data_IF_768999307329
#
_entry.id   IF_768999307329
#
_cell.length_a   1.000
_cell.length_b   1.000
_cell.length_c   1.000
_cell.angle_alpha   90.00
_cell.angle_beta   90.00
_cell.angle_gamma   90.00
#
_symmetry.space_group_name_H-M   'P 1'
#
loop_
_entity.id
_entity.type
_entity.pdbx_description
1 polymer ?
#
# COMPACT_ATOMS: atom_id res chain seq x y z
N UNK A 1 -78.12 -27.09 37.84
CA UNK A 1 -77.09 -26.01 38.11
C UNK A 1 -75.67 -26.61 36.98
N UNK A 2 -75.56 -26.03 35.93
CA UNK A 2 -73.98 -25.65 35.23
C UNK A 2 -73.49 -24.76 35.36
N UNK A 3 -71.89 -25.50 35.83
CA UNK A 3 -71.10 -23.97 36.21
C UNK A 3 -70.19 -24.48 34.68
N UNK A 4 -70.15 -23.10 34.52
CA UNK A 4 -69.18 -22.67 33.03
C UNK A 4 -67.79 -22.27 33.74
N UNK A 5 -67.10 -23.22 32.71
CA UNK A 5 -65.44 -23.07 33.55
C UNK A 5 -64.74 -22.68 32.18
N UNK A 6 -64.41 -20.77 32.64
CA UNK A 6 -63.73 -20.02 32.10
C UNK A 6 -62.43 -20.13 31.54
N UNK A 7 -62.25 -20.74 30.24
CA UNK A 7 -60.25 -20.93 30.13
C UNK A 7 -59.71 -19.90 29.80
N UNK A 8 -59.35 -18.93 30.66
CA UNK A 8 -58.75 -17.85 29.98
C UNK A 8 -57.68 -18.23 29.24
N UNK A 9 -56.99 -18.05 27.72
CA UNK A 9 -56.32 -18.14 27.13
C UNK A 9 -54.92 -17.28 27.06
N UNK A 10 -53.76 -17.07 27.96
CA UNK A 10 -52.62 -16.43 28.00
C UNK A 10 -52.20 -16.47 26.75
N UNK A 11 -51.95 -15.52 25.89
CA UNK A 11 -50.68 -15.58 24.57
C UNK A 11 -49.60 -14.95 24.87
N UNK A 12 -48.40 -15.68 25.40
CA UNK A 12 -47.18 -15.20 25.02
C UNK A 12 -46.88 -14.79 24.09
N UNK A 13 -46.68 -13.49 23.90
CA UNK A 13 -45.93 -13.28 22.64
C UNK A 13 -44.65 -13.24 22.91
N UNK A 14 -44.15 -14.54 21.99
CA UNK A 14 -42.67 -13.98 21.59
C UNK A 14 -42.13 -13.64 20.78
N UNK A 15 -41.84 -12.46 21.58
CA UNK A 15 -40.29 -11.11 20.69
C UNK A 15 -39.73 -12.12 20.47
N UNK A 16 -39.46 -12.48 19.24
CA UNK A 16 -37.99 -13.09 18.57
C UNK A 16 -37.06 -12.20 18.45
N UNK A 17 -36.34 -11.80 19.45
CA UNK A 17 -35.01 -11.51 19.13
C UNK A 17 -34.56 -12.24 17.44
N UNK A 18 -34.50 -11.80 16.21
CA UNK A 18 -33.81 -11.83 15.48
C UNK A 18 -32.30 -11.52 15.51
N UNK A 19 -31.55 -12.09 15.95
CA UNK A 19 -29.85 -11.95 15.81
C UNK A 19 -29.84 -11.52 14.62
N UNK A 20 -30.02 -10.64 14.34
CA UNK A 20 -28.85 -10.50 12.94
C UNK A 20 -27.66 -10.87 13.00
N UNK A 21 -27.00 -12.18 12.28
CA UNK A 21 -25.54 -12.49 12.31
C UNK A 21 -24.64 -10.76 11.97
N UNK A 22 -23.89 -10.63 13.25
CA UNK A 22 -22.83 -9.33 12.73
C UNK A 22 -22.36 -9.56 11.14
N UNK A 23 -22.41 -7.86 10.80
CA UNK A 23 -22.37 -8.15 9.38
C UNK A 23 -20.67 -7.62 9.73
N UNK A 24 -20.00 -8.07 8.24
CA UNK A 24 -18.37 -8.24 8.30
C UNK A 24 -18.34 -7.96 6.99
N UNK A 25 -16.99 -6.86 7.42
CA UNK A 25 -16.32 -6.31 6.12
C UNK A 25 -14.54 -7.02 5.90
N UNK A 26 -14.93 -7.69 5.25
CA UNK A 26 -13.51 -8.74 4.72
C UNK A 26 -12.53 -7.39 3.61
N UNK A 27 -11.43 -7.11 4.58
CA UNK A 27 -10.65 -6.13 4.09
C UNK A 27 -9.03 -6.59 3.52
N UNK A 28 -9.11 -6.77 2.75
CA UNK A 28 -6.97 -7.04 2.04
C UNK A 28 -6.55 -6.08 1.57
N UNK A 29 -5.35 -5.98 2.61
CA UNK A 29 -4.67 -4.84 2.84
C UNK A 29 -2.86 -5.19 2.46
N UNK A 30 -2.03 -3.96 2.44
CA UNK A 30 -0.68 -4.25 2.67
C UNK A 30 -0.37 -4.82 4.32
N UNK A 31 0.60 -5.56 4.44
CA UNK A 31 1.26 -5.65 6.07
C UNK A 31 1.44 -4.27 6.27
N UNK A 32 1.29 -4.62 7.63
CA UNK A 32 1.60 -3.57 8.59
C UNK A 32 1.13 -2.02 7.83
N UNK A 33 0.07 -2.02 7.43
CA UNK A 33 -0.51 -0.82 6.69
C UNK A 33 -1.95 -0.08 7.49
N UNK A 34 -2.37 -0.72 8.67
CA UNK A 34 -3.70 -0.32 9.24
C UNK A 34 -3.39 -0.66 10.77
N UNK A 35 -3.32 0.88 11.21
CA UNK A 35 -3.31 0.53 12.78
C UNK A 35 -4.70 -0.36 13.86
N UNK A 36 -4.05 -0.93 14.18
CA UNK A 36 -5.64 -1.98 14.94
C UNK A 36 -6.53 -1.38 15.90
N UNK A 37 -6.12 -0.06 16.33
CA UNK A 37 -6.85 0.33 17.17
C UNK A 37 -7.88 0.96 15.94
N UNK A 38 -7.71 1.16 14.64
CA UNK A 38 -8.42 1.96 13.74
C UNK A 38 -9.73 0.99 13.63
N UNK A 39 -9.20 -0.09 13.44
CA UNK A 39 -9.97 -1.27 13.18
C UNK A 39 -11.26 -1.90 14.04
N UNK A 40 -10.77 -2.17 15.49
CA UNK A 40 -11.24 -1.67 16.72
C UNK A 40 -12.05 -0.57 16.94
N UNK A 41 -11.82 0.77 16.76
CA UNK A 41 -13.11 1.50 16.87
C UNK A 41 -13.81 1.79 15.63
N UNK A 42 -13.73 1.08 14.71
CA UNK A 42 -14.59 1.05 13.68
C UNK A 42 -15.77 -0.02 13.99
N UNK A 43 -15.59 -1.33 14.43
CA UNK A 43 -16.44 -2.19 14.82
C UNK A 43 -17.21 -1.19 16.04
N UNK A 44 -16.42 -0.90 17.10
CA UNK A 44 -17.09 -0.04 18.13
C UNK A 44 -18.08 0.66 18.00
N UNK A 45 -18.07 1.34 16.78
CA UNK A 45 -19.19 2.30 16.33
C UNK A 45 -20.22 2.27 15.32
N UNK A 46 -19.85 0.88 14.75
CA UNK A 46 -20.57 0.71 13.59
C UNK A 46 -21.40 -0.58 13.97
N UNK A 47 -21.10 -1.52 14.50
CA UNK A 47 -20.97 -3.11 15.20
C UNK A 47 -20.66 -3.95 14.13
N UNK A 48 -19.89 -3.76 13.00
CA UNK A 48 -19.35 -3.86 11.94
C UNK A 48 -17.94 -4.72 12.27
N UNK A 49 -18.00 -6.21 12.10
CA UNK A 49 -16.67 -6.64 12.35
C UNK A 49 -15.67 -6.41 11.06
N UNK A 50 -14.40 -6.70 11.40
CA UNK A 50 -13.51 -6.09 10.36
C UNK A 50 -12.68 -7.42 10.43
N UNK A 51 -12.39 -8.13 9.45
CA UNK A 51 -11.60 -9.43 9.38
C UNK A 51 -10.48 -8.51 8.14
N UNK A 52 -9.45 -8.89 8.68
CA UNK A 52 -8.13 -7.96 7.74
C UNK A 52 -7.65 -9.00 7.86
N UNK A 53 -7.12 -9.19 6.45
CA UNK A 53 -6.04 -9.99 5.62
C UNK A 53 -4.77 -9.24 4.44
N UNK A 54 -4.05 -9.91 4.99
CA UNK A 54 -2.94 -8.86 4.01
C UNK A 54 -2.23 -9.56 3.06
N UNK A 55 -1.37 -8.71 2.10
CA UNK A 55 -0.43 -9.39 1.10
C UNK A 55 0.77 -8.32 0.88
N UNK A 56 2.22 -9.13 -0.04
CA UNK A 56 3.00 -8.28 0.29
C UNK A 56 3.39 -7.62 -1.07
N UNK A 57 2.72 -7.97 -2.18
CA UNK A 57 2.96 -7.61 -3.23
C UNK A 57 1.51 -7.31 -4.26
N UNK A 58 1.43 -6.40 -5.20
CA UNK A 58 0.54 -5.94 -5.86
C UNK A 58 -0.28 -7.68 -6.98
N UNK A 59 0.67 -7.95 -7.18
CA UNK A 59 1.16 -9.30 -7.96
C UNK A 59 0.02 -10.43 -7.53
N UNK A 60 0.65 -10.40 -6.22
CA UNK A 60 -0.18 -11.74 -5.24
C UNK A 60 -1.56 -10.90 -4.79
N UNK A 61 -1.79 -9.21 -4.70
CA UNK A 61 -3.00 -9.48 -4.56
C UNK A 61 -3.89 -9.23 -5.66
N UNK A 62 -4.02 -9.03 -6.66
CA UNK A 62 -4.15 -9.17 -7.78
C UNK A 62 -4.54 -10.66 -8.38
N UNK A 63 -3.86 -11.58 -8.64
CA UNK A 63 -3.84 -13.00 -8.59
C UNK A 63 -5.04 -13.52 -7.83
N UNK A 64 -4.96 -12.93 -6.27
CA UNK A 64 -6.18 -14.01 -5.82
C UNK A 64 -7.11 -12.72 -6.01
N UNK A 65 -7.52 -11.83 -6.34
CA UNK A 65 -8.58 -11.65 -6.40
C UNK A 65 -9.47 -12.09 -7.97
N UNK A 66 -8.30 -12.27 -9.07
CA UNK A 66 -9.10 -12.92 -9.58
C UNK A 66 -9.33 -14.11 -9.72
N UNK A 67 -8.54 -15.39 -8.82
CA UNK A 67 -9.02 -16.61 -8.70
C UNK A 67 -10.23 -16.92 -7.55
N UNK A 68 -10.55 -16.06 -7.11
CA UNK A 68 -11.42 -16.09 -5.68
C UNK A 68 -13.11 -16.10 -6.34
N UNK A 69 -13.77 -17.24 -6.23
CA UNK A 69 -14.61 -17.42 -6.62
C UNK A 69 -15.89 -16.39 -5.71
N UNK A 70 -17.42 -16.27 -5.24
CA UNK A 70 -18.20 -15.32 -5.38
C UNK A 70 -18.34 -16.09 -3.19
N UNK A 71 -17.56 -17.28 -3.05
CA UNK A 71 -17.70 -17.55 -1.70
C UNK A 71 -16.74 -16.72 -0.80
N UNK A 72 -15.60 -16.46 -1.70
CA UNK A 72 -14.74 -16.06 -0.65
C UNK A 72 -14.30 -14.76 -1.00
N UNK A 73 -15.27 -13.50 -1.58
CA UNK A 73 -14.84 -12.54 -2.05
C UNK A 73 -14.32 -11.81 -0.69
N UNK A 74 -13.04 -10.65 -0.98
CA UNK A 74 -12.68 -9.18 -0.73
C UNK A 74 -13.87 -8.13 -0.30
N UNK A 75 -13.88 -7.42 0.67
CA UNK A 75 -15.19 -6.42 0.32
C UNK A 75 -14.22 -4.97 -0.05
N UNK A 76 -13.35 -4.38 0.48
CA UNK A 76 -12.42 -3.53 0.41
C UNK A 76 -11.31 -4.28 -0.27
N UNK A 77 -10.13 -3.98 -0.76
CA UNK A 77 -8.79 -3.59 -1.27
C UNK A 77 -8.07 -2.67 -1.23
N UNK A 78 -6.75 -2.26 -1.48
CA UNK A 78 -6.11 -0.96 -1.26
C UNK A 78 -4.96 -1.66 -2.31
N UNK A 79 -4.95 -1.68 -3.61
CA UNK A 79 -4.08 -1.65 -4.69
C UNK A 79 -3.35 -0.15 -4.56
N UNK A 80 -2.02 -0.49 -5.65
CA UNK A 80 -1.12 0.83 -5.87
C UNK A 80 -2.00 1.41 -7.57
N UNK A 81 -1.50 2.66 -7.28
CA UNK A 81 -1.62 3.20 -8.62
C UNK A 81 -2.17 2.17 -10.25
N UNK A 82 -0.87 1.43 -10.41
CA UNK A 82 -1.25 0.96 -11.71
C UNK A 82 -2.13 -0.21 -11.56
N UNK A 83 -2.04 -0.60 -10.70
CA UNK A 83 -3.33 -2.07 -10.33
C UNK A 83 -4.55 -1.30 -10.59
N UNK A 84 -4.70 0.08 -9.88
CA UNK A 84 -6.41 0.20 -10.04
C UNK A 84 -6.64 0.33 -11.28
N UNK A 85 -5.56 1.26 -12.25
CA UNK A 85 -6.09 1.19 -13.85
C UNK A 85 -6.23 0.04 -14.61
N UNK A 86 -5.29 -1.14 -14.16
CA UNK A 86 -5.25 -2.58 -14.53
C UNK A 86 -6.80 -2.94 -14.35
N UNK A 87 -6.83 -3.24 -12.93
CA UNK A 87 -8.22 -3.78 -12.27
C UNK A 87 -10.06 -3.09 -12.80
N UNK A 88 -9.45 -1.61 -12.92
CA UNK A 88 -10.78 -1.02 -13.75
C UNK A 88 -10.92 -1.84 -14.94
N UNK A 89 -9.78 -1.34 -16.04
CA UNK A 89 -9.75 -1.83 -17.80
C UNK A 89 -10.23 -3.19 -17.77
N UNK A 90 -10.17 -4.26 -16.52
CA UNK A 90 -10.41 -5.41 -16.84
C UNK A 90 -11.63 -5.74 -16.21
N UNK A 91 -12.46 -4.83 -15.67
CA UNK A 91 -13.86 -5.26 -14.87
C UNK A 91 -14.29 -5.36 -13.80
N UNK A 92 -13.09 -5.52 -13.22
CA UNK A 92 -12.80 -6.29 -11.44
C UNK A 92 -13.34 -5.62 -10.46
N UNK A 93 -13.61 -4.17 -10.60
CA UNK A 93 -14.00 -3.42 -9.53
C UNK A 93 -15.42 -2.59 -9.92
N UNK A 94 -16.32 -2.78 -8.76
CA UNK A 94 -17.32 -1.99 -8.83
C UNK A 94 -17.26 -0.58 -8.46
N UNK A 95 -18.18 0.36 -8.96
CA UNK A 95 -18.18 1.74 -9.09
C UNK A 95 -18.25 2.33 -7.43
N UNK A 96 -17.67 3.26 -6.94
CA UNK A 96 -17.93 3.96 -5.93
C UNK A 96 -19.13 5.14 -5.47
N UNK A 97 -20.14 5.08 -4.63
CA UNK A 97 -21.04 5.44 -4.67
C UNK A 97 -20.56 6.61 -3.91
N UNK A 98 -20.04 8.29 -4.38
CA UNK A 98 -19.71 9.38 -4.12
C UNK A 98 -20.77 9.77 -3.16
N UNK A 99 -21.92 9.71 -3.21
CA UNK A 99 -22.93 9.94 -2.35
C UNK A 99 -22.57 9.24 -0.72
N UNK A 100 -21.77 8.32 -0.82
CA UNK A 100 -21.97 7.38 0.93
C UNK A 100 -20.48 7.48 1.07
N UNK A 101 -19.64 8.34 0.40
CA UNK A 101 -18.54 8.75 1.04
C UNK A 101 -18.26 9.97 1.87
N UNK A 102 -18.22 9.98 3.04
CA UNK A 102 -17.87 11.33 3.44
C UNK A 102 -16.45 12.00 3.55
N UNK A 103 -16.46 12.71 3.76
CA UNK A 103 -14.79 13.14 4.04
C UNK A 103 -13.70 13.24 2.20
N UNK A 104 -14.23 13.07 1.54
CA UNK A 104 -13.44 12.91 0.16
C UNK A 104 -13.48 14.25 -0.26
N UNK A 105 -13.94 15.25 0.40
CA UNK A 105 -13.78 16.40 -0.10
C UNK A 105 -12.39 17.38 0.53
N UNK A 106 -11.95 16.59 1.59
CA UNK A 106 -11.00 16.92 2.32
C UNK A 106 -9.54 16.47 1.63
N UNK A 107 -9.95 15.43 0.54
CA UNK A 107 -8.75 14.73 0.38
C UNK A 107 -7.94 16.06 -0.74
N UNK A 108 -6.36 15.79 -1.15
CA UNK A 108 -5.82 16.75 -1.97
C UNK A 108 -6.36 16.75 -3.18
N UNK A 109 -6.56 17.96 -3.87
CA UNK A 109 -6.68 17.93 -5.26
C UNK A 109 -5.77 17.40 -6.12
N UNK A 110 -4.35 17.65 -6.04
CA UNK A 110 -3.20 16.80 -6.79
C UNK A 110 -3.21 15.39 -6.70
N UNK A 111 -4.07 14.86 -5.99
CA UNK A 111 -3.95 13.26 -5.98
C UNK A 111 -5.59 12.25 -5.85
N UNK A 112 -6.19 13.61 -6.41
CA UNK A 112 -7.72 13.08 -7.47
C UNK A 112 -7.44 13.16 -8.34
N UNK A 113 -8.56 12.22 -9.36
CA UNK A 113 -9.31 12.75 -10.61
C UNK A 113 -7.81 12.09 -11.38
N UNK A 114 -6.86 11.28 -11.15
CA UNK A 114 -5.32 11.04 -11.71
C UNK A 114 -6.07 10.39 -13.08
N UNK A 115 -5.26 9.96 -14.28
CA UNK A 115 -5.75 9.31 -15.35
C UNK A 115 -5.67 7.70 -14.87
N UNK A 116 -5.23 7.74 -14.05
CA UNK A 116 -5.34 6.15 -13.43
C UNK A 116 -6.84 5.99 -13.17
N UNK A 117 -7.73 6.60 -12.69
CA UNK A 117 -9.19 6.55 -12.38
C UNK A 117 -9.88 8.00 -12.56
N UNK A 118 -10.26 8.37 -13.56
CA UNK A 118 -10.72 9.91 -13.91
C UNK A 118 -12.27 9.64 -12.87
N UNK A 119 -12.21 10.72 -12.38
CA UNK A 119 -13.38 11.14 -11.31
C UNK A 119 -13.65 10.48 -10.01
N UNK A 120 -12.35 9.51 -10.11
CA UNK A 120 -12.21 8.51 -9.08
C UNK A 120 -13.40 7.50 -8.77
N UNK A 121 -13.88 7.01 -10.04
CA UNK A 121 -14.85 6.29 -10.20
C UNK A 121 -15.48 4.97 -9.37
N UNK A 122 -13.74 4.78 -9.42
CA UNK A 122 -13.28 3.28 -8.92
C UNK A 122 -12.53 3.00 -7.31
N UNK A 123 -12.08 4.14 -7.01
CA UNK A 123 -11.02 4.50 -6.61
C UNK A 123 -10.82 5.33 -4.99
N UNK A 124 -10.39 5.45 -4.23
CA UNK A 124 -9.90 6.31 -3.39
C UNK A 124 -9.27 6.41 -2.80
N UNK A 125 -8.40 7.33 -2.50
CA UNK A 125 -6.75 7.64 -1.98
C UNK A 125 -6.78 7.33 -0.64
N UNK A 126 -5.80 6.87 -0.03
CA UNK A 126 -5.77 5.77 1.01
C UNK A 126 -4.40 7.04 1.79
N UNK A 127 -3.29 6.47 1.55
CA UNK A 127 -2.04 6.48 1.75
C UNK A 127 -0.93 7.07 0.66
N UNK A 128 -0.08 8.04 0.81
CA UNK A 128 0.65 7.91 -0.37
C UNK A 128 2.31 7.86 0.16
N UNK A 129 3.27 7.71 -1.05
CA UNK A 129 4.75 7.89 -0.13
C UNK A 129 5.42 7.46 -1.13
N UNK A 130 6.10 7.45 -1.18
CA UNK A 130 7.57 6.96 -1.83
C UNK A 130 8.39 5.86 -1.86
N UNK A 131 9.47 4.76 -2.65
CA UNK A 131 10.14 3.96 -2.35
C UNK A 131 11.83 4.73 -2.41
N UNK A 132 12.66 4.84 -1.71
CA UNK A 132 13.96 5.72 -1.71
C UNK A 132 14.97 4.12 -1.09
N UNK A 133 16.31 4.78 -0.97
CA UNK A 133 17.34 4.51 -0.46
C UNK A 133 16.69 4.76 1.42
N UNK A 134 17.43 3.50 1.69
CA UNK A 134 17.76 3.21 3.45
C UNK A 134 18.76 3.06 3.71
N UNK A 135 19.61 3.76 4.70
CA UNK A 135 21.45 3.60 4.45
C UNK A 135 21.43 3.81 6.02
N UNK A 136 22.29 2.82 6.52
CA UNK A 136 22.43 2.91 8.30
C UNK A 136 23.92 3.30 7.80
N UNK A 137 23.37 4.77 8.51
CA UNK A 137 24.70 5.58 8.37
C UNK A 137 25.94 5.15 10.06
N UNK A 138 25.29 4.35 10.37
CA UNK A 138 26.78 4.40 11.65
C UNK A 138 27.29 3.09 11.33
N UNK A 139 27.19 2.12 10.36
CA UNK A 139 28.17 0.82 9.86
C UNK A 139 28.75 0.92 8.31
N UNK A 140 28.40 2.33 7.69
CA UNK A 140 28.89 2.75 6.46
C UNK A 140 30.18 3.84 6.44
N UNK A 141 30.85 3.43 6.03
CA UNK A 141 32.14 3.73 5.71
C UNK A 141 32.42 4.11 4.19
N UNK A 142 33.06 5.64 4.11
CA UNK A 142 33.62 6.61 2.99
C UNK A 142 32.67 7.89 2.38
N UNK A 143 31.78 7.64 1.11
CA UNK A 143 31.35 8.68 0.59
C UNK A 143 30.42 8.43 0.95
N UNK A 144 29.20 9.71 1.30
CA UNK A 144 27.20 9.54 1.70
C UNK A 144 26.59 8.24 0.29
N UNK A 145 26.10 7.66 0.66
CA UNK A 145 25.06 6.74 -0.36
C UNK A 145 23.73 8.01 -0.73
N UNK A 146 23.98 8.59 -1.90
CA UNK A 146 23.00 9.38 -2.30
C UNK A 146 22.46 9.10 -3.61
N UNK A 147 22.56 8.22 -4.85
CA UNK A 147 22.01 7.57 -6.03
C UNK A 147 21.90 6.07 -5.82
N UNK A 148 20.82 6.15 -6.46
CA UNK A 148 20.82 4.25 -6.51
C UNK A 148 21.97 3.30 -7.28
N UNK A 149 22.86 3.97 -7.95
CA UNK A 149 24.13 3.63 -9.10
C UNK A 149 24.66 2.99 -6.89
N UNK A 150 24.90 3.82 -6.45
CA UNK A 150 25.97 3.52 -5.26
C UNK A 150 25.19 1.79 -4.77
N UNK A 151 24.26 1.70 -4.73
CA UNK A 151 23.88 -0.05 -4.42
C UNK A 151 25.08 -1.04 -5.16
N UNK A 152 25.35 -0.51 -6.39
CA UNK A 152 26.78 -1.57 -7.08
C UNK A 152 28.13 -1.07 -6.10
N UNK A 153 28.11 -0.34 -5.31
CA UNK A 153 29.71 -0.49 -4.67
C UNK A 153 30.29 -1.96 -3.81
N UNK A 154 31.39 -1.96 -4.11
CA UNK A 154 31.60 -3.26 -3.25
C UNK A 154 31.58 -3.31 -1.84
N UNK A 155 31.73 -2.27 -1.88
CA UNK A 155 31.95 -2.21 -0.12
C UNK A 155 30.26 -3.03 0.43
N UNK A 156 29.30 -2.73 -0.61
CA UNK A 156 27.92 -3.12 0.04
C UNK A 156 28.09 -5.01 -0.21
N UNK A 157 28.90 -5.27 -0.30
CA UNK A 157 28.83 -6.80 -1.29
C UNK A 157 28.06 -7.80 0.11
N UNK A 158 26.76 -8.22 -0.21
CA UNK A 158 26.02 -9.22 0.66
C UNK A 158 25.55 -7.84 1.80
N UNK A 159 25.23 -7.11 1.88
CA UNK A 159 24.58 -6.22 2.35
C UNK A 159 23.40 -5.27 1.90
N UNK A 160 22.93 -5.31 1.05
CA UNK A 160 21.93 -4.84 -0.18
C UNK A 160 20.40 -5.62 0.56
N UNK A 161 20.01 -4.92 0.99
CA UNK A 161 18.33 -4.83 0.85
C UNK A 161 17.07 -4.57 0.13
N UNK A 162 16.25 -5.53 -0.85
CA UNK A 162 15.50 -5.00 -1.83
C UNK A 162 14.38 -4.84 -1.50
N UNK A 163 13.61 -4.36 -2.12
CA UNK A 163 11.87 -4.63 -1.41
C UNK A 163 11.30 -5.99 -2.52
N UNK A 164 10.42 -7.62 -2.44
CA UNK A 164 10.16 -8.06 -3.52
C UNK A 164 9.09 -7.90 -4.02
N UNK A 165 9.19 -6.35 -4.57
CA UNK A 165 8.41 -5.68 -5.97
C UNK A 165 9.18 -5.91 -7.04
N UNK A 166 8.66 -6.57 -7.99
CA UNK A 166 9.29 -6.53 -9.52
C UNK A 166 9.33 -5.46 -10.26
N UNK A 167 8.41 -4.45 -10.03
CA UNK A 167 8.24 -3.01 -10.81
C UNK A 167 9.06 -2.29 -9.93
N UNK A 168 8.87 -1.95 -8.70
CA UNK A 168 9.98 -1.39 -7.87
C UNK A 168 11.94 -1.05 -8.28
N UNK A 169 11.97 -2.92 -8.22
CA UNK A 169 13.34 -3.43 -8.16
C UNK A 169 13.61 -2.99 -10.21
N UNK A 170 13.00 -3.42 -11.44
CA UNK A 170 13.06 -2.93 -11.84
C UNK A 170 13.27 -1.24 -12.02
N UNK A 171 12.29 -0.45 -11.65
CA UNK A 171 12.17 0.74 -11.91
C UNK A 171 13.70 1.44 -11.44
N UNK A 172 14.80 0.72 -10.19
CA UNK A 172 15.29 1.51 -10.06
C UNK A 172 16.98 1.01 -10.85
N UNK A 173 16.71 -0.44 -11.51
CA UNK A 173 17.53 -0.81 -13.10
C UNK A 173 17.22 0.27 -14.20
N UNK A 174 16.04 0.59 -14.16
CA UNK A 174 16.30 1.42 -15.34
C UNK A 174 16.44 2.87 -15.15
N UNK A 175 16.27 3.31 -13.79
CA UNK A 175 16.56 4.97 -13.33
C UNK A 175 18.15 4.86 -13.88
N UNK A 176 18.86 4.10 -13.30
CA UNK A 176 20.71 3.88 -13.28
C UNK A 176 21.10 4.03 -14.65
N UNK A 177 20.03 3.22 -15.69
CA UNK A 177 20.58 3.66 -16.90
C UNK A 177 20.02 5.06 -17.69
N UNK A 178 19.27 5.86 -16.97
CA UNK A 178 19.17 6.77 -17.44
C UNK A 178 17.38 6.78 -18.31
N UNK A 179 16.69 5.28 -18.05
CA UNK A 179 15.39 5.10 -18.66
C UNK A 179 14.59 5.25 -17.27
N UNK A 180 13.11 5.69 -18.96
CA UNK A 180 12.02 5.70 -17.68
C UNK A 180 11.94 4.57 -16.36
N UNK A 181 11.17 4.34 -15.32
CA UNK A 181 11.01 3.02 -14.71
C UNK A 181 9.58 2.94 -15.22
N UNK A 182 8.85 3.44 -16.29
CA UNK A 182 7.85 2.76 -16.67
C UNK A 182 7.90 2.38 -18.19
N UNK A 183 9.38 1.59 -18.54
CA UNK A 183 9.62 1.63 -20.10
C UNK A 183 9.11 0.29 -20.20
N UNK A 184 8.28 0.29 -21.44
CA UNK A 184 7.87 -1.06 -22.44
C UNK A 184 8.66 -1.37 -23.32
N UNK A 185 9.69 -0.73 -23.65
CA UNK A 185 10.72 -1.22 -24.38
C UNK A 185 11.24 -2.32 -23.82
N UNK A 186 11.24 -3.68 -24.63
CA UNK A 186 11.76 -4.72 -24.14
C UNK A 186 13.49 -4.86 -24.03
N UNK A 187 14.18 -3.95 -25.00
CA UNK A 187 15.32 -4.14 -24.73
C UNK A 187 16.49 -3.13 -24.07
N UNK A 188 15.42 -1.95 -23.13
CA UNK A 188 15.30 -1.79 -22.13
C UNK A 188 15.24 -2.39 -20.34
N UNK A 189 14.21 -2.76 -20.91
CA UNK A 189 13.98 -3.91 -19.50
C UNK A 189 15.27 -5.09 -19.62
N UNK A 190 15.57 -5.75 -20.87
CA UNK A 190 16.53 -6.61 -21.12
C UNK A 190 18.02 -5.75 -20.39
N UNK A 191 18.47 -4.65 -20.42
CA UNK A 191 19.41 -3.67 -19.99
C UNK A 191 19.40 -3.30 -18.18
N UNK A 192 18.06 -3.18 -18.11
CA UNK A 192 17.62 -3.30 -17.04
C UNK A 192 18.07 -4.57 -15.83
N UNK A 193 17.19 -5.47 -16.32
CA UNK A 193 17.65 -7.02 -16.26
C UNK A 193 19.21 -7.30 -15.64
N UNK A 194 20.10 -7.40 -17.25
CA UNK A 194 21.39 -7.06 -16.81
C UNK A 194 21.78 -6.35 -15.91
N UNK A 195 21.89 -5.38 -15.95
CA UNK A 195 22.38 -4.44 -14.52
C UNK A 195 22.04 -4.80 -12.97
N UNK A 196 20.50 -5.58 -13.18
CA UNK A 196 20.09 -6.00 -11.76
C UNK A 196 21.02 -7.01 -11.28
N UNK A 197 21.42 -8.17 -12.60
CA UNK A 197 22.06 -9.35 -12.37
C UNK A 197 23.36 -8.72 -12.08
N UNK A 198 24.02 -7.95 -11.77
CA UNK A 198 25.64 -7.23 -11.69
C UNK A 198 25.23 -7.24 -10.20
N UNK A 199 24.16 -6.56 -9.67
CA UNK A 199 23.52 -6.06 -8.31
C UNK A 199 23.73 -7.62 -7.25
N UNK A 200 22.93 -8.77 -7.87
CA UNK A 200 22.67 -9.63 -7.22
C UNK A 200 23.69 -10.23 -5.94
N UNK A 201 24.87 -10.42 -6.17
CA UNK A 201 26.31 -10.66 -5.11
C UNK A 201 26.33 -9.94 -3.97
N UNK A 202 25.57 -8.55 -4.41
CA UNK A 202 25.33 -7.52 -2.60
C UNK A 202 23.96 -7.83 -1.95
N UNK A 203 23.24 -7.98 -2.74
CA UNK A 203 21.69 -8.67 -2.24
C UNK A 203 21.86 -9.69 -1.50
N UNK A 204 21.44 -9.14 -0.13
CA UNK A 204 21.50 -10.29 0.75
C UNK A 204 20.00 -10.60 1.13
N UNK A 205 19.21 -9.79 0.92
CA UNK A 205 17.44 -10.31 0.66
C UNK A 205 16.78 -9.84 0.03
N UNK A 206 15.18 -9.96 -0.32
CA UNK A 206 14.56 -9.46 -0.92
C UNK A 206 13.13 -9.39 0.12
N UNK A 207 12.73 -8.19 0.86
CA UNK A 207 11.16 -7.50 1.96
C UNK A 207 10.81 -7.31 1.71
N UNK A 208 8.87 -7.63 1.68
CA UNK A 208 8.11 -6.59 1.19
C UNK A 208 7.43 -6.85 2.39
N UNK A 209 7.19 -7.52 3.20
CA UNK A 209 6.34 -7.72 4.45
C UNK A 209 6.67 -6.80 5.47
N UNK A 210 7.88 -6.84 5.82
CA UNK A 210 8.48 -5.88 7.11
C UNK A 210 9.94 -5.23 6.86
N UNK A 211 10.08 -4.62 5.49
CA UNK A 211 11.13 -4.11 4.93
C UNK A 211 12.60 -3.30 5.78
N UNK A 212 11.92 -2.19 6.93
CA UNK A 212 12.85 -2.40 7.84
C UNK A 212 13.51 -3.34 8.97
N UNK A 213 12.88 -4.47 8.74
CA UNK A 213 13.55 -5.56 9.66
C UNK A 213 15.20 -5.70 9.59
N UNK A 214 15.34 -6.16 8.25
CA UNK A 214 16.52 -6.67 7.75
C UNK A 214 18.11 -5.34 8.36
N UNK A 215 17.52 -4.30 8.03
CA UNK A 215 18.20 -2.91 9.14
C UNK A 215 18.54 -3.20 10.29
N UNK A 216 17.12 -3.25 10.87
CA UNK A 216 16.98 -3.25 12.58
C UNK A 216 18.06 -4.57 13.25
N UNK A 217 18.09 -5.66 11.91
CA UNK A 217 18.72 -6.97 12.84
C UNK A 217 19.87 -6.07 11.86
N UNK A 218 20.93 -5.77 11.52
CA UNK A 218 22.06 -5.41 11.00
C UNK A 218 22.24 -6.69 10.08
N UNK A 219 21.36 -7.14 9.28
CA UNK A 219 21.33 -7.63 7.61
C UNK A 219 21.37 -7.19 6.89
N UNK A 220 21.43 -5.70 6.54
CA UNK A 220 21.65 -4.71 5.48
C UNK A 220 22.25 -3.62 6.07
N UNK A 221 22.80 -2.84 5.16
CA UNK A 221 23.27 -2.00 5.83
C UNK A 221 22.70 -0.66 4.54
N UNK A 222 21.91 -1.01 3.47
CA UNK A 222 21.85 -0.11 2.24
C UNK A 222 20.84 -0.71 1.80
N UNK A 223 19.92 -0.10 0.93
CA UNK A 223 19.09 -1.27 0.03
C UNK A 223 17.61 0.19 -0.23
N UNK A 224 16.94 -0.75 -0.90
CA UNK A 224 15.21 -0.10 -0.90
C UNK A 224 14.65 -0.38 0.15
N UNK A 225 13.53 1.02 0.43
CA UNK A 225 12.96 1.09 1.65
C UNK A 225 11.60 1.96 1.13
N UNK A 226 10.60 1.44 1.37
CA UNK A 226 9.61 2.32 1.79
C UNK A 226 9.14 3.83 3.03
N UNK A 227 9.07 4.41 2.19
CA UNK A 227 9.18 6.34 3.56
C UNK A 227 8.75 5.66 5.02
N UNK A 228 7.58 5.65 4.70
CA UNK A 228 6.73 4.95 5.87
C UNK A 228 7.75 4.23 6.93
N UNK A 229 7.94 2.82 6.34
CA UNK A 229 9.20 1.85 6.99
C UNK A 229 10.00 2.49 7.35
N UNK A 230 11.02 3.60 6.86
CA UNK A 230 11.91 3.83 7.49
C UNK A 230 11.95 4.85 8.44
N UNK A 231 10.27 5.77 8.47
CA UNK A 231 10.11 6.35 9.36
C UNK A 231 9.81 5.79 10.53
N UNK A 232 9.41 4.55 10.70
CA UNK A 232 9.15 3.20 11.70
C UNK A 232 10.60 3.17 12.62
N UNK A 233 11.48 2.87 10.78
CA UNK A 233 12.75 2.10 11.47
C UNK A 233 13.69 3.36 12.34
N UNK A 234 13.28 4.11 11.42
CA UNK A 234 13.83 5.04 12.82
C UNK A 234 13.65 5.81 14.15
N UNK A 235 12.87 5.55 14.26
CA UNK A 235 12.17 5.67 15.92
C UNK A 235 13.04 4.51 16.63
N UNK A 236 13.60 3.23 16.14
CA UNK A 236 14.43 2.17 16.30
C UNK A 236 15.38 2.39 16.68
N UNK A 237 15.87 2.88 15.32
CA UNK A 237 17.37 2.69 14.90
C UNK A 237 17.98 4.53 14.44
N UNK A 238 18.55 5.37 15.37
CA UNK A 238 18.82 6.33 15.07
C UNK A 238 19.19 6.83 14.13
N UNK A 239 20.53 6.19 13.66
CA UNK A 239 21.42 6.21 12.17
C UNK A 239 20.27 5.46 10.65
N UNK A 240 19.50 5.02 10.99
CA UNK A 240 18.45 4.62 9.40
C UNK A 240 18.21 5.74 9.18
N UNK A 241 18.64 6.59 7.73
CA UNK A 241 18.27 7.31 7.30
C UNK A 241 17.58 7.02 5.81
N UNK A 242 16.60 7.55 5.71
CA UNK A 242 15.96 7.56 4.34
C UNK A 242 16.93 8.84 3.10
N UNK A 243 17.07 8.41 2.36
CA UNK A 243 17.64 9.03 1.64
C UNK A 243 16.81 9.50 -0.31
N UNK A 244 16.65 10.52 -0.89
CA UNK A 244 16.20 10.44 -2.23
C UNK A 244 17.24 10.25 -3.06
N UNK A 245 17.36 9.22 -4.12
CA UNK A 245 18.36 9.09 -4.64
C UNK A 245 18.12 10.22 -5.96
N UNK A 246 19.56 10.72 -6.37
CA UNK A 246 19.95 11.38 -7.41
C UNK A 246 18.66 11.15 -9.12
N UNK A 247 19.31 9.55 -8.84
CA UNK A 247 18.47 9.40 -10.43
C UNK A 247 16.55 9.40 -10.38
N UNK A 248 16.23 9.62 -9.04
CA UNK A 248 14.87 10.11 -9.18
C UNK A 248 14.08 8.42 -8.17
N UNK A 249 12.79 8.85 -7.30
CA UNK A 249 12.58 8.71 -6.71
C UNK A 249 11.10 7.55 -7.17
N UNK A 250 11.09 6.48 -6.94
CA UNK A 250 9.05 6.28 -7.04
C UNK A 250 8.38 6.44 -6.32
N UNK A 251 7.36 7.22 -6.88
CA UNK A 251 6.30 7.80 -6.18
C UNK A 251 5.15 6.79 -6.60
N UNK A 252 4.11 6.35 -5.37
CA UNK A 252 2.96 5.67 -5.20
C UNK A 252 2.02 6.41 -4.64
N UNK A 253 0.53 6.20 -4.95
CA UNK A 253 -0.79 5.99 -4.09
C UNK A 253 -1.16 4.95 -4.42
N UNK A 254 -1.82 4.55 -2.87
CA UNK A 254 -2.60 3.30 -2.76
C UNK A 254 -3.66 3.90 -2.22
N UNK A 255 -4.96 3.43 -2.71
CA UNK A 255 -6.07 3.52 -3.07
C UNK A 255 -6.90 2.45 -2.32
N UNK A 256 -8.33 3.13 -1.82
CA UNK A 256 -9.18 1.54 -1.79
C UNK A 256 -10.08 1.88 -2.82
N UNK A 257 -10.48 0.11 -3.17
CA UNK A 257 -10.96 0.06 -4.12
C UNK A 257 -12.27 -1.29 -3.48
N UNK A 258 -13.23 -1.11 -4.12
CA UNK A 258 -14.03 -2.22 -4.07
C UNK A 258 -14.28 -3.60 -5.43
N UNK A 259 -13.60 -4.20 -5.14
CA UNK A 259 -13.65 -5.78 -5.66
C UNK A 259 -15.13 -5.72 -6.45
N UNK A 260 -15.36 -6.67 -7.42
CA UNK A 260 -16.73 -6.66 -8.42
C UNK A 260 -17.57 -7.89 -7.18
N UNK A 261 -16.59 -8.56 -6.35
CA UNK A 261 -17.54 -9.66 -6.23
C UNK A 261 -17.79 -9.35 -4.32
N UNK A 262 -17.61 -8.13 -4.66
CA UNK A 262 -17.72 -8.15 -2.96
C UNK A 262 -19.61 -8.15 -2.58
N UNK A 263 -19.13 -8.73 -1.24
CA UNK A 263 -20.37 -9.06 -0.54
C UNK A 263 -21.23 -7.95 0.09
N UNK A 264 -20.35 -7.38 1.06
CA UNK A 264 -20.97 -5.89 1.49
C UNK A 264 -20.34 -4.13 1.18
N UNK A 265 -20.80 -4.57 -0.01
CA UNK A 265 -20.36 -2.89 -0.73
C UNK A 265 -20.51 -1.87 0.30
N UNK A 266 -21.61 -2.46 1.24
CA UNK A 266 -22.16 -0.86 1.85
C UNK A 266 -21.39 -0.90 3.50
N UNK A 267 -20.69 -2.06 3.97
CA UNK A 267 -19.78 -1.65 4.70
C UNK A 267 -18.86 -1.22 4.25
N UNK A 268 -18.07 -1.64 3.15
CA UNK A 268 -16.95 -0.69 2.27
C UNK A 268 -16.87 0.38 2.23
N UNK A 269 -18.17 1.23 2.03
CA UNK A 269 -18.66 3.05 1.79
C UNK A 269 -18.53 3.15 3.21
N UNK A 270 -19.15 2.11 4.50
CA UNK A 270 -18.96 3.09 5.50
C UNK A 270 -17.61 3.05 6.65
N UNK A 271 -16.27 2.36 5.72
CA UNK A 271 -15.06 1.81 6.31
C UNK A 271 -14.23 3.22 5.62
N UNK A 272 -14.54 3.41 4.51
CA UNK A 272 -13.73 4.10 3.81
C UNK A 272 -14.10 5.15 4.16
N UNK A 273 -15.72 5.97 4.51
CA UNK A 273 -15.67 7.36 5.41
C UNK A 273 -15.16 7.27 6.53
N UNK A 274 -15.28 6.12 7.43
CA UNK A 274 -15.06 6.31 8.58
C UNK A 274 -13.00 6.74 8.69
N UNK A 275 -12.65 5.84 7.94
CA UNK A 275 -11.15 6.20 7.57
C UNK A 275 -10.90 7.82 6.87
N UNK A 276 -11.58 8.11 6.33
CA UNK A 276 -11.74 9.58 5.96
C UNK A 276 -12.03 10.56 7.30
N UNK A 277 -12.13 10.21 8.09
CA UNK A 277 -12.33 11.73 9.14
C UNK A 277 -10.91 11.90 9.69
N UNK A 278 -10.86 13.14 10.08
CA UNK A 278 -9.55 13.70 9.68
C UNK A 278 -8.74 13.15 11.03
N UNK A 279 -9.21 12.94 12.37
CA UNK A 279 -8.87 12.44 13.33
C UNK A 279 -8.28 10.82 12.88
N UNK A 280 -8.97 10.14 12.09
CA UNK A 280 -8.86 8.42 11.98
C UNK A 280 -7.10 8.45 11.01
N UNK A 281 -7.63 9.51 9.93
CA UNK A 281 -6.39 10.16 8.97
C UNK A 281 -5.47 10.04 9.62
N UNK A 282 -5.21 11.18 10.46
CA UNK A 282 -4.21 11.86 11.67
C UNK A 282 -3.57 10.50 12.23
N UNK A 283 -4.60 9.50 13.00
CA UNK A 283 -4.29 8.86 13.67
C UNK A 283 -3.27 7.75 12.81
N UNK A 284 -3.86 7.27 11.59
CA UNK A 284 -3.00 6.48 10.42
C UNK A 284 -1.81 7.24 10.34
N UNK A 285 -1.41 8.09 9.60
CA UNK A 285 -0.47 8.54 9.73
C UNK A 285 0.79 9.10 10.59
N UNK A 286 0.34 9.01 11.58
CA UNK A 286 1.24 9.43 12.53
C UNK A 286 1.90 8.10 13.33
N UNK A 287 0.89 6.69 13.49
CA UNK A 287 1.35 5.37 13.69
C UNK A 287 2.12 4.74 12.61
N UNK A 288 1.66 4.66 11.33
CA UNK A 288 2.50 3.94 10.48
C UNK A 288 3.36 4.49 9.45
N UNK A 289 3.67 6.29 9.89
CA UNK A 289 4.51 7.18 8.79
C UNK A 289 4.51 7.29 7.82
N UNK A 290 3.08 6.95 7.09
CA UNK A 290 3.26 7.34 5.66
C UNK A 290 2.30 8.39 5.31
N UNK A 291 2.17 9.54 4.45
CA UNK A 291 1.81 10.37 3.77
C UNK A 291 -0.24 10.37 3.95
N UNK A 292 -0.49 10.73 4.92
CA UNK A 292 -2.13 11.35 4.02
C UNK A 292 -2.70 11.93 2.89
N UNK A 293 -3.38 12.05 1.97
CA UNK A 293 -3.81 12.99 1.09
C UNK A 293 -4.86 13.67 1.97
N UNK A 294 -5.49 13.33 2.81
CA UNK A 294 -6.51 14.22 3.74
C UNK A 294 -5.49 15.62 4.10
N UNK A 295 -5.71 16.39 3.81
CA UNK A 295 -5.49 17.74 3.69
C UNK A 295 -5.75 17.99 5.44
N UNK A 296 -7.43 18.27 5.94
CA UNK A 296 -7.69 18.22 7.15
C UNK A 296 -6.82 17.35 8.16
N UNK A 297 -6.80 16.28 7.92
CA UNK A 297 -6.37 15.21 8.49
C UNK A 297 -4.69 15.68 9.18
N UNK A 298 -4.09 16.27 7.65
CA UNK A 298 -2.19 16.49 8.15
C UNK A 298 -2.79 18.05 8.68
N UNK A 299 -3.58 18.87 8.71
CA UNK A 299 -3.60 19.78 9.41
C UNK A 299 -3.45 19.60 11.14
N UNK A 300 -3.91 18.02 11.10
CA UNK A 300 -4.12 17.87 13.02
C UNK A 300 -2.85 17.23 13.38
N UNK A 301 -1.79 16.59 12.49
CA UNK A 301 -0.61 15.77 12.82
C UNK A 301 0.23 16.82 13.85
N UNK A 302 1.18 16.05 14.81
CA UNK A 302 2.60 17.02 15.18
C UNK A 302 3.15 17.53 14.42
N UNK A 303 3.78 18.84 14.35
CA UNK A 303 4.77 19.66 13.36
C UNK A 303 5.75 18.40 13.49
N UNK A 304 6.39 17.82 14.08
CA UNK A 304 7.67 17.08 13.92
C UNK A 304 6.79 15.94 12.70
N UNK A 305 5.48 15.29 12.58
CA UNK A 305 5.15 14.03 12.03
C UNK A 305 4.77 15.23 10.22
N UNK A 306 4.44 16.04 10.43
CA UNK A 306 3.61 16.99 9.09
C UNK A 306 4.67 17.67 8.57
N UNK A 307 5.77 17.41 9.19
CA UNK A 307 7.40 18.54 8.30
C UNK A 307 7.96 17.15 8.52
N UNK A 308 7.88 16.03 8.44
CA UNK A 308 9.25 15.06 8.31
C UNK A 308 8.84 14.51 7.05
N UNK A 309 10.51 14.78 5.92
CA UNK A 309 10.46 14.70 4.61
C UNK A 309 10.19 13.91 4.19
N UNK A 310 10.66 12.63 4.86
CA UNK A 310 10.78 11.29 4.73
C UNK A 310 9.28 10.79 4.25
N UNK A 311 8.31 11.48 4.94
CA UNK A 311 6.98 10.99 4.94
C UNK A 311 6.06 12.42 4.00
N UNK A 312 6.35 13.61 4.36
CA UNK A 312 6.43 14.59 3.26
C UNK A 312 7.39 15.29 2.53
N UNK A 313 7.63 14.55 1.45
CA UNK A 313 8.82 15.33 0.60
C UNK A 313 8.49 16.40 0.24
N UNK A 314 9.64 17.42 0.22
CA UNK A 314 9.37 18.39 -0.49
C UNK A 314 9.77 18.75 -2.12
N UNK A 315 9.31 19.85 -3.15
CA UNK A 315 9.43 19.72 -4.28
C UNK A 315 10.76 19.46 -5.01
N UNK A 316 11.53 19.79 -4.11
CA UNK A 316 13.29 19.29 -4.73
C UNK A 316 13.42 17.79 -4.66
N UNK A 317 12.92 17.34 -3.69
CA UNK A 317 12.93 15.67 -3.73
C UNK A 317 12.25 15.11 -4.36
N UNK A 318 11.34 15.23 -5.30
CA UNK A 318 10.19 14.70 -6.31
C UNK A 318 10.57 15.41 -7.83
N UNK A 319 11.68 16.39 -7.41
CA UNK A 319 12.56 16.66 -9.17
C UNK A 319 12.39 15.64 -10.17
N UNK A 320 12.91 14.09 -9.99
CA UNK A 320 12.81 13.37 -10.85
C UNK A 320 12.08 12.01 -10.58
N UNK A 321 11.19 12.76 -9.83
CA UNK A 321 10.00 11.03 -9.44
C UNK A 321 9.09 10.71 -10.52
N UNK A 322 9.12 9.73 -10.38
CA UNK A 322 8.30 9.08 -11.41
C UNK A 322 7.12 8.14 -10.43
N UNK A 323 5.67 8.21 -10.99
CA UNK A 323 4.97 7.41 -9.96
C UNK A 323 4.62 6.46 -11.41
N UNK A 324 4.22 5.21 -10.90
CA UNK A 324 4.34 3.42 -11.49
C UNK A 324 2.58 3.90 -11.98
N UNK A 325 3.15 3.51 -13.53
CA UNK A 325 2.02 3.44 -14.19
C UNK A 325 1.55 2.21 -14.85
N UNK A 326 -0.03 1.86 -15.89
CA UNK A 326 0.26 0.71 -16.13
C UNK A 326 1.06 0.53 -17.30
N UNK A 327 1.88 -0.80 -17.34
CA UNK A 327 2.57 -0.92 -18.67
C UNK A 327 1.85 -1.58 -20.06
N UNK A 328 1.12 -2.21 -18.96
CA UNK A 328 0.27 -3.33 -20.55
C UNK A 328 0.89 -4.62 -20.34
N UNK A 329 -0.05 -5.72 -20.86
CA UNK A 329 0.19 -7.10 -19.98
C UNK A 329 1.48 -7.77 -20.94
N UNK A 330 1.60 -7.50 -22.16
CA UNK A 330 3.26 -7.34 -22.94
C UNK A 330 4.18 -7.42 -22.08
N UNK A 331 4.24 -5.84 -21.79
CA UNK A 331 5.54 -5.43 -21.02
C UNK A 331 5.54 -6.09 -19.68
N UNK A 332 4.42 -6.49 -19.37
CA UNK A 332 4.29 -6.79 -17.86
C UNK A 332 4.71 -8.33 -17.85
N UNK A 333 4.90 -8.78 -19.10
CA UNK A 333 4.96 -10.59 -19.30
C UNK A 333 6.31 -10.22 -19.13
N UNK A 334 7.13 -9.41 -20.20
CA UNK A 334 8.76 -9.17 -19.91
C UNK A 334 9.31 -9.21 -18.66
N UNK A 335 9.02 -7.91 -17.94
CA UNK A 335 9.10 -7.96 -16.87
C UNK A 335 9.23 -9.16 -15.67
N UNK A 336 8.17 -10.19 -15.72
CA UNK A 336 8.07 -11.51 -14.99
C UNK A 336 9.04 -12.12 -15.27
N UNK A 337 9.09 -12.41 -16.94
CA UNK A 337 9.99 -13.58 -17.39
C UNK A 337 11.64 -12.91 -16.76
N UNK A 338 12.11 -12.08 -16.82
CA UNK A 338 13.20 -11.21 -16.31
C UNK A 338 13.27 -11.05 -14.64
N UNK A 339 12.13 -10.62 -13.98
CA UNK A 339 12.29 -11.48 -12.59
C UNK A 339 12.52 -12.32 -12.18
N UNK A 340 12.00 -13.32 -12.26
CA UNK A 340 12.14 -14.80 -12.07
C UNK A 340 13.55 -15.73 -12.73
N UNK A 341 14.14 -15.00 -13.38
CA UNK A 341 15.86 -15.07 -14.23
C UNK A 341 16.28 -14.66 -12.85
N UNK A 342 16.21 -13.09 -12.61
CA UNK A 342 17.09 -12.84 -11.69
C UNK A 342 16.86 -13.32 -10.04
N UNK A 343 15.76 -14.02 -9.94
CA UNK A 343 15.52 -14.53 -8.60
C UNK A 343 16.01 -15.95 -8.44
N UNK A 344 15.64 -16.76 -9.62
CA UNK A 344 16.92 -18.13 -9.54
C UNK A 344 18.44 -18.01 -9.85
N UNK A 345 18.98 -16.93 -9.73
CA UNK A 345 20.25 -16.78 -10.57
C UNK A 345 20.49 -17.34 -11.56
N UNK A 346 19.54 -17.42 -12.71
CA UNK A 346 20.01 -17.64 -14.01
C UNK A 346 20.01 -16.82 -14.95
#
# INVERSE_FOLDING_TARGET
MKKLALAGMLAVGLTGCSSEEPQVLNLYNWSEYMPQEVLDRFTEETGIQVVYTTYDSNEAMYARLKLLDDSAAYDLAVPSTYYVSKMRQEDLLLPIDRSKIEGFDNLDPELVNLDIDPDNKFSVPYLWGTTGLAVDTADIEGEPVTAWEDLWEDRFEGRVMLTNDMREVFHVGLRVLGYSGNSTNPEEIEAAYEKLAELMPSVRTFNSDAPRMPYLEGEADVGMIWNGEAVMGKDTMESLEYVYPEEGIIAWLDSFVIPKNAKNPEAAHQFVSFVLQPEISALISEEIGYATPNLAARDMLPDEVANNRASYPNATDMINAEFQTDIGDDALQVYAKYWEMLKSGR
#
